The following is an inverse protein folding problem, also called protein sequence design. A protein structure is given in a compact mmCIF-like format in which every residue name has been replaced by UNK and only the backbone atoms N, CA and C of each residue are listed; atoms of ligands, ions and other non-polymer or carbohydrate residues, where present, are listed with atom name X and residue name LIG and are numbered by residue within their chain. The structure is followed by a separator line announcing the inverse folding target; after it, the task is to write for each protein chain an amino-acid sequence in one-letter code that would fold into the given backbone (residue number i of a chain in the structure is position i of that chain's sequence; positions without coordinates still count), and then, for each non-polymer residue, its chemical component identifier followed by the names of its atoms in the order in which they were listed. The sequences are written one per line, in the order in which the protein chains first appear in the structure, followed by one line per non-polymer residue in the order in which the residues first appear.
data_IF_417429841876
#
_entry.id   IF_417429841876
#
_cell.length_a   1.000
_cell.length_b   1.000
_cell.length_c   1.000
_cell.angle_alpha   90.00
_cell.angle_beta   90.00
_cell.angle_gamma   90.00
#
_symmetry.space_group_name_H-M   'P 1'
#
loop_
_entity.id
_entity.type
_entity.pdbx_description
1 polymer ?
#
# COMPACT_ATOMS: atom_id res chain seq x y z
N UNK A 1 -14.21 29.91 48.63
CA UNK A 1 -13.34 30.10 47.59
C UNK A 1 -12.90 28.48 46.98
N UNK A 2 -13.45 27.49 46.50
CA UNK A 2 -13.01 26.04 46.22
C UNK A 2 -12.02 26.24 45.35
N UNK A 3 -10.69 26.05 45.01
CA UNK A 3 -10.31 26.28 43.82
C UNK A 3 -10.10 24.82 43.12
N UNK A 4 -10.57 24.79 42.20
CA UNK A 4 -11.01 23.79 40.75
C UNK A 4 -9.50 23.56 40.75
N UNK A 5 -9.35 21.90 40.95
CA UNK A 5 -7.86 21.51 40.45
C UNK A 5 -8.35 20.52 39.48
N UNK A 6 -7.31 20.84 38.42
CA UNK A 6 -7.57 20.25 36.53
C UNK A 6 -7.32 19.03 36.78
N UNK A 7 -8.39 18.42 36.12
CA UNK A 7 -8.33 16.85 36.12
C UNK A 7 -7.41 16.13 35.81
N UNK A 8 -6.53 15.69 36.15
CA UNK A 8 -4.77 14.75 35.72
C UNK A 8 -5.78 14.07 34.82
N UNK A 9 -6.39 13.61 34.47
CA UNK A 9 -7.02 12.69 33.10
C UNK A 9 -7.23 13.41 31.59
N UNK A 10 -7.10 14.68 31.77
CA UNK A 10 -7.08 15.81 30.42
C UNK A 10 -5.56 15.82 30.18
N UNK A 11 -4.77 16.12 31.00
CA UNK A 11 -2.96 16.03 30.73
C UNK A 11 -2.57 14.81 29.94
N UNK A 12 -2.87 13.62 30.52
CA UNK A 12 -2.71 12.13 30.26
C UNK A 12 -3.33 12.42 28.64
N UNK A 13 -4.37 12.64 28.11
CA UNK A 13 -4.88 12.49 26.82
C UNK A 13 -4.73 13.66 26.09
N UNK A 14 -3.68 14.69 25.83
CA UNK A 14 -3.18 15.40 25.62
C UNK A 14 -1.46 14.97 25.07
N UNK A 15 -0.92 15.13 26.38
CA UNK A 15 0.25 14.11 25.95
C UNK A 15 0.30 12.77 25.00
N UNK A 16 -0.65 12.49 24.77
CA UNK A 16 -0.87 11.01 23.67
C UNK A 16 -0.98 11.49 23.01
N UNK A 17 -2.08 12.64 22.31
CA UNK A 17 -1.73 13.25 21.28
C UNK A 17 -0.38 14.00 20.18
N UNK A 18 0.05 14.42 21.64
CA UNK A 18 1.33 14.95 20.82
C UNK A 18 2.53 13.73 20.77
N UNK A 19 2.35 12.34 21.05
CA UNK A 19 3.07 11.35 21.18
C UNK A 19 3.04 11.12 19.71
N UNK A 20 1.80 11.33 18.64
CA UNK A 20 1.08 10.37 17.54
C UNK A 20 2.09 11.26 16.71
N UNK A 21 2.16 12.31 16.69
CA UNK A 21 2.93 13.46 15.65
C UNK A 21 4.43 13.43 15.99
N UNK A 22 5.02 12.24 16.34
CA UNK A 22 6.29 12.08 15.59
C UNK A 22 6.62 12.79 14.45
N UNK A 23 7.50 13.95 15.30
CA UNK A 23 7.77 15.32 14.31
C UNK A 23 9.05 14.61 13.39
N UNK A 24 8.09 14.47 11.89
CA UNK A 24 8.78 14.03 10.96
C UNK A 24 9.87 15.07 10.68
N UNK A 25 11.03 14.74 9.83
CA UNK A 25 12.02 15.72 9.66
C UNK A 25 12.47 15.20 8.52
N UNK A 26 13.05 16.19 7.43
CA UNK A 26 13.33 15.38 6.02
C UNK A 26 14.52 14.68 6.06
N UNK A 27 15.28 14.82 7.07
CA UNK A 27 16.28 13.62 7.72
C UNK A 27 15.54 12.19 8.12
N UNK A 28 14.86 11.91 8.77
CA UNK A 28 14.32 11.28 9.78
C UNK A 28 13.52 10.20 8.14
N UNK A 29 12.86 11.18 6.94
CA UNK A 29 12.03 10.64 5.93
C UNK A 29 13.21 9.84 4.99
N UNK A 30 14.32 10.71 5.17
CA UNK A 30 15.11 10.26 3.88
C UNK A 30 15.87 9.09 4.70
N UNK A 31 15.98 9.15 5.46
CA UNK A 31 16.66 7.48 6.30
C UNK A 31 15.49 6.65 6.35
N UNK A 32 14.13 6.68 6.22
CA UNK A 32 13.50 5.62 6.28
C UNK A 32 12.81 5.40 4.61
N UNK A 33 13.34 6.31 3.76
CA UNK A 33 13.98 5.64 2.33
C UNK A 33 14.86 5.19 1.88
N UNK A 34 16.05 5.52 3.01
CA UNK A 34 17.14 4.70 2.48
C UNK A 34 17.39 3.28 2.80
N UNK A 35 16.68 3.30 4.33
CA UNK A 35 16.38 1.68 4.83
C UNK A 35 15.58 1.07 3.52
N UNK A 36 14.50 0.86 3.22
CA UNK A 36 13.70 0.38 2.09
C UNK A 36 14.82 0.03 1.17
N UNK A 37 15.51 1.14 0.34
CA UNK A 37 16.54 0.71 -0.08
C UNK A 37 17.72 -0.04 -0.15
N UNK A 38 18.16 -0.30 1.15
CA UNK A 38 19.02 -1.12 1.93
C UNK A 38 18.74 -2.32 1.65
N UNK A 39 17.50 -2.75 2.37
CA UNK A 39 16.50 -3.86 2.39
C UNK A 39 16.27 -4.20 0.71
N UNK A 40 15.93 -3.62 -0.02
CA UNK A 40 15.36 -3.68 -2.02
C UNK A 40 17.04 -4.58 -2.43
N UNK A 41 17.87 -3.35 -2.21
CA UNK A 41 19.12 -3.60 -2.37
C UNK A 41 19.63 -5.21 -2.30
N UNK A 42 19.65 -5.06 -0.83
CA UNK A 42 20.57 -6.41 -0.91
C UNK A 42 19.60 -7.95 -1.02
N UNK A 43 18.00 -8.10 -1.26
CA UNK A 43 17.53 -8.67 -1.73
C UNK A 43 17.70 -9.26 -3.42
N UNK A 44 17.88 -8.23 -4.13
CA UNK A 44 18.56 -8.23 -5.23
C UNK A 44 20.18 -8.86 -5.59
N UNK A 45 21.20 -8.00 -4.82
CA UNK A 45 22.72 -7.78 -4.70
C UNK A 45 23.24 -8.11 -3.45
N UNK A 46 22.69 -9.87 -3.16
CA UNK A 46 23.00 -10.20 -1.64
C UNK A 46 24.38 -10.03 -1.22
N UNK A 47 25.66 -10.28 -2.19
CA UNK A 47 26.81 -10.23 -2.29
C UNK A 47 27.66 -8.48 -2.45
N UNK A 48 26.62 -7.44 -2.49
CA UNK A 48 26.89 -6.39 -3.10
C UNK A 48 26.69 -5.57 -2.03
N UNK A 49 27.34 -4.81 -0.94
CA UNK A 49 27.29 -3.50 0.03
C UNK A 49 26.43 -2.71 -0.84
N UNK A 50 25.26 -2.62 -0.28
CA UNK A 50 24.48 -1.08 -0.78
C UNK A 50 24.77 0.13 -0.13
N UNK A 51 25.91 0.44 1.18
CA UNK A 51 26.31 1.55 2.12
C UNK A 51 27.11 1.69 0.96
N UNK A 52 28.46 0.58 1.11
CA UNK A 52 29.89 0.94 0.59
C UNK A 52 30.06 1.06 -0.94
N UNK A 53 29.00 0.81 -1.73
CA UNK A 53 29.59 0.42 -3.10
C UNK A 53 28.32 1.42 -3.75
N UNK A 54 27.10 2.29 -3.15
CA UNK A 54 25.90 3.24 -3.84
C UNK A 54 26.20 4.22 -2.78
N UNK A 55 25.53 3.77 -1.49
CA UNK A 55 25.50 5.44 -0.63
C UNK A 55 26.92 6.05 -0.40
N UNK A 56 27.59 5.77 0.04
CA UNK A 56 28.95 6.15 0.30
C UNK A 56 29.80 6.94 -0.67
N UNK A 57 30.15 6.55 -2.10
CA UNK A 57 30.27 7.50 -3.00
C UNK A 57 29.65 8.50 -3.47
N UNK A 58 28.14 8.16 -3.36
CA UNK A 58 27.25 9.73 -3.41
C UNK A 58 27.41 10.29 -2.08
N UNK A 59 27.27 10.23 -0.77
CA UNK A 59 27.79 10.44 0.54
C UNK A 59 29.00 11.54 0.19
N UNK A 60 29.86 11.02 -0.23
CA UNK A 60 31.34 11.70 -0.07
C UNK A 60 31.34 12.29 -1.65
N UNK A 61 30.85 12.15 -2.67
CA UNK A 61 30.82 13.55 -3.66
C UNK A 61 30.38 14.64 -3.12
N UNK A 62 30.68 15.91 -3.14
CA UNK A 62 29.84 16.79 -2.92
C UNK A 62 28.68 17.59 -4.14
N UNK A 63 29.35 16.76 -5.41
CA UNK A 63 28.29 17.45 -6.09
C UNK A 63 26.94 16.27 -6.63
N UNK A 64 26.99 15.60 -5.70
CA UNK A 64 25.77 14.65 -5.44
C UNK A 64 24.47 14.96 -6.04
N UNK A 65 23.76 14.82 -7.03
CA UNK A 65 22.52 15.37 -7.35
C UNK A 65 21.12 14.45 -7.83
N UNK A 66 20.40 14.17 -7.41
CA UNK A 66 19.32 13.09 -7.79
C UNK A 66 18.76 13.65 -9.20
N UNK A 67 19.11 15.01 -9.77
CA UNK A 67 18.72 15.25 -10.97
C UNK A 67 19.56 14.70 -12.05
N UNK A 68 20.62 14.67 -11.90
CA UNK A 68 21.59 14.07 -12.63
C UNK A 68 21.88 12.36 -12.92
N UNK A 69 21.52 11.87 -11.68
CA UNK A 69 21.08 10.37 -11.72
C UNK A 69 19.53 10.62 -12.59
N UNK A 70 18.62 10.95 -12.64
CA UNK A 70 17.32 11.18 -13.26
C UNK A 70 17.98 11.20 -14.90
N UNK A 71 18.82 11.77 -15.46
CA UNK A 71 19.18 12.08 -16.60
C UNK A 71 19.76 11.06 -17.07
N UNK A 72 20.81 10.03 -16.42
CA UNK A 72 21.24 8.68 -16.86
C UNK A 72 20.19 8.16 -17.20
N UNK A 73 18.99 7.73 -16.04
CA UNK A 73 17.57 7.07 -16.42
C UNK A 73 17.80 7.40 -17.96
N UNK A 74 17.56 8.64 -18.17
CA UNK A 74 17.15 8.95 -19.68
C UNK A 74 17.43 7.63 -20.48
N UNK A 75 19.36 8.65 -20.13
CA UNK A 75 20.10 7.84 -21.50
C UNK A 75 19.86 6.77 -21.26
N UNK A 76 19.27 5.58 -20.21
CA UNK A 76 19.56 4.20 -20.28
C UNK A 76 17.76 4.12 -21.01
N UNK A 77 16.96 4.72 -20.87
CA UNK A 77 15.63 4.51 -22.00
C UNK A 77 16.36 4.71 -23.10
N UNK A 78 17.04 5.68 -23.49
CA UNK A 78 17.19 6.53 -25.27
C UNK A 78 18.47 5.27 -25.68
N UNK A 79 19.13 4.80 -24.77
CA UNK A 79 20.05 3.59 -25.75
C UNK A 79 19.46 2.80 -26.69
N UNK A 80 20.33 3.20 -28.09
CA UNK A 80 20.09 1.44 -28.96
C UNK A 80 19.91 0.51 -28.07
N UNK A 81 18.82 -0.41 -28.72
CA UNK A 81 19.10 -1.73 -28.81
C UNK A 81 20.20 -2.39 -29.24
N UNK A 82 21.44 -1.85 -29.79
CA UNK A 82 22.67 -2.80 -30.20
C UNK A 82 23.42 -1.82 -30.07
N UNK A 83 24.31 -1.92 -29.01
CA UNK A 83 25.75 -1.26 -28.95
C UNK A 83 27.07 -1.54 -29.28
N UNK A 84 26.85 -2.64 -30.75
CA UNK A 84 28.09 -3.33 -31.25
C UNK A 84 28.07 -4.35 -31.11
N UNK A 85 28.48 -5.41 -30.04
CA UNK A 85 29.17 -6.68 -29.76
C UNK A 85 27.91 -7.37 -29.44
N UNK A 86 27.40 -7.16 -28.45
CA UNK A 86 25.31 -7.71 -27.94
C UNK A 86 24.39 -6.74 -27.96
N UNK A 87 23.39 -7.12 -27.87
CA UNK A 87 21.96 -6.64 -27.88
C UNK A 87 21.66 -6.03 -26.73
N UNK A 88 21.15 -4.75 -26.06
CA UNK A 88 20.82 -5.14 -25.22
C UNK A 88 19.13 -5.69 -24.59
N UNK A 89 19.75 -7.03 -23.58
CA UNK A 89 18.22 -7.42 -23.35
C UNK A 89 17.20 -6.63 -22.86
N UNK A 90 15.76 -6.96 -23.22
CA UNK A 90 15.07 -6.03 -22.67
C UNK A 90 15.29 -6.56 -20.53
N UNK A 91 15.52 -7.26 -20.58
CA UNK A 91 15.77 -7.96 -19.18
C UNK A 91 17.26 -6.67 -18.61
N UNK A 92 18.09 -7.22 -19.11
CA UNK A 92 18.93 -6.24 -19.40
C UNK A 92 18.78 -5.07 -18.87
N UNK A 93 18.23 -4.01 -19.88
CA UNK A 93 17.74 -2.89 -19.99
C UNK A 93 17.14 -2.87 -18.63
N UNK A 94 16.00 -2.83 -18.36
CA UNK A 94 14.92 -3.08 -17.20
C UNK A 94 15.79 -3.42 -15.51
N UNK A 95 17.04 -4.41 -15.65
CA UNK A 95 17.95 -4.41 -14.56
C UNK A 95 19.11 -2.78 -14.21
N UNK A 96 19.30 -2.56 -15.63
CA UNK A 96 20.13 -1.05 -15.12
C UNK A 96 19.07 0.08 -14.80
N UNK A 97 17.67 0.03 -15.34
CA UNK A 97 17.02 1.46 -15.26
C UNK A 97 16.24 1.27 -13.49
N UNK A 98 16.63 -0.23 -12.86
CA UNK A 98 16.03 -0.41 -11.64
C UNK A 98 17.16 -0.17 -10.73
N UNK A 99 18.56 -0.38 -11.55
CA UNK A 99 19.82 -0.02 -10.64
C UNK A 99 19.79 2.05 -10.39
N UNK A 100 19.79 2.47 -11.53
CA UNK A 100 19.62 3.61 -12.28
C UNK A 100 18.48 4.63 -11.38
N UNK A 101 17.12 4.08 -11.30
CA UNK A 101 16.48 4.03 -10.21
C UNK A 101 16.96 4.26 -8.77
N UNK A 102 17.48 3.23 -8.30
CA UNK A 102 17.95 3.29 -6.93
C UNK A 102 19.41 4.17 -6.62
N UNK A 103 19.95 4.42 -7.74
CA UNK A 103 20.85 5.29 -7.61
C UNK A 103 20.15 7.05 -7.11
N UNK A 104 19.32 7.09 -8.22
CA UNK A 104 18.68 8.55 -8.18
C UNK A 104 17.65 8.92 -6.50
N UNK A 105 17.42 7.66 -6.25
CA UNK A 105 16.59 7.81 -4.87
C UNK A 105 17.43 7.98 -3.79
N UNK A 106 18.88 6.79 -3.72
CA UNK A 106 19.33 7.27 -2.98
C UNK A 106 20.25 8.56 -2.69
N UNK A 107 20.78 9.68 -4.04
CA UNK A 107 21.02 10.59 -4.21
C UNK A 107 20.47 11.89 -3.38
N UNK A 108 18.81 11.56 -3.51
CA UNK A 108 17.69 12.19 -3.09
C UNK A 108 17.89 12.39 -1.16
N UNK A 109 18.05 10.90 -0.82
CA UNK A 109 18.65 10.64 0.37
C UNK A 109 19.53 11.57 0.56
N UNK A 110 20.88 11.60 0.16
CA UNK A 110 21.77 12.14 0.53
C UNK A 110 21.60 13.91 0.38
N UNK A 111 21.11 14.29 -0.50
CA UNK A 111 20.55 15.85 -1.00
C UNK A 111 20.08 16.22 0.19
N UNK A 112 18.57 15.37 0.86
CA UNK A 112 18.03 16.08 1.95
C UNK A 112 18.83 15.56 3.29
N UNK A 113 19.84 14.97 3.39
CA UNK A 113 20.74 14.73 4.89
C UNK A 113 21.91 16.05 4.79
N UNK A 114 22.26 16.03 3.69
CA UNK A 114 23.01 17.48 3.51
C UNK A 114 22.42 18.83 3.44
N UNK A 115 21.33 18.77 3.28
CA UNK A 115 20.71 20.56 3.31
C UNK A 115 20.42 20.61 4.53
N UNK A 116 20.48 22.53 4.40
CA UNK A 116 20.02 22.91 6.12
C UNK A 116 18.91 22.31 6.77
N UNK A 117 19.03 22.11 7.73
CA UNK A 117 17.94 21.66 8.79
C UNK A 117 17.10 22.31 8.79
N UNK A 118 15.84 21.38 7.89
CA UNK A 118 14.30 21.84 7.76
C UNK A 118 14.16 22.89 6.84
N UNK A 119 15.38 23.24 6.18
CA UNK A 119 15.08 24.19 4.63
C UNK A 119 13.89 23.30 3.73
N UNK A 120 13.41 24.29 2.74
CA UNK A 120 11.94 23.83 2.05
C UNK A 120 12.79 22.72 0.57
N UNK A 121 14.01 22.89 0.40
CA UNK A 121 15.27 22.00 -0.20
C UNK A 121 15.27 20.69 0.10
N UNK A 122 15.61 20.67 1.96
CA UNK A 122 15.70 19.07 2.39
C UNK A 122 14.29 18.52 2.31
N UNK A 123 13.43 19.42 2.59
CA UNK A 123 11.68 18.38 2.02
C UNK A 123 12.10 18.17 0.69
N UNK A 124 11.56 19.10 0.10
CA UNK A 124 11.59 18.66 -1.65
C UNK A 124 12.61 17.79 -2.27
N UNK A 125 13.95 17.09 -1.28
CA UNK A 125 14.51 16.01 -1.83
C UNK A 125 14.17 14.59 -0.83
N UNK A 126 13.70 14.96 0.83
CA UNK A 126 13.20 13.62 0.77
C UNK A 126 12.00 13.34 0.29
N UNK A 127 11.30 14.49 -0.18
CA UNK A 127 9.82 13.86 -0.98
C UNK A 127 10.09 12.92 -2.72
N UNK A 128 11.14 13.71 -3.01
CA UNK A 128 11.65 12.95 -4.05
C UNK A 128 12.24 11.58 -3.89
N UNK A 129 13.73 11.23 -3.02
CA UNK A 129 13.52 10.11 -2.49
C UNK A 129 12.36 9.35 -2.31
N UNK A 130 11.79 9.64 -1.84
CA UNK A 130 10.11 8.94 -1.50
C UNK A 130 9.57 8.69 -2.28
N UNK A 131 9.57 9.42 -3.06
CA UNK A 131 9.16 8.99 -4.99
C UNK A 131 9.81 8.09 -5.61
N UNK A 132 11.12 8.09 -5.38
CA UNK A 132 11.71 7.23 -6.33
C UNK A 132 12.01 6.08 -6.18
N UNK A 133 11.82 5.42 -4.24
CA UNK A 133 11.73 4.28 -3.88
C UNK A 133 10.13 3.63 -4.54
N UNK A 134 9.34 4.22 -4.20
CA UNK A 134 7.90 4.26 -4.65
C UNK A 134 7.92 3.79 -6.03
N UNK A 135 8.52 4.40 -6.94
CA UNK A 135 8.65 3.93 -8.42
C UNK A 135 9.49 2.44 -8.25
N UNK A 136 10.16 2.30 -7.77
CA UNK A 136 11.27 1.16 -7.53
C UNK A 136 10.50 -0.17 -7.01
N UNK A 137 10.02 0.46 -5.76
CA UNK A 137 8.96 -1.02 -5.01
C UNK A 137 7.76 -0.91 -6.08
N UNK A 138 7.39 -0.30 -7.44
CA UNK A 138 6.38 -0.53 -8.02
C UNK A 138 7.12 -1.42 -9.32
N UNK A 139 8.39 -1.08 -9.81
CA UNK A 139 9.12 -2.17 -10.48
C UNK A 139 9.31 -3.37 -9.87
N UNK A 140 9.82 -3.51 -8.11
CA UNK A 140 10.40 -4.75 -7.69
C UNK A 140 9.01 -5.37 -7.64
N UNK A 141 8.16 -5.32 -6.65
CA UNK A 141 6.67 -5.94 -6.82
C UNK A 141 6.13 -6.79 -7.94
N UNK A 142 6.52 -6.43 -9.11
CA UNK A 142 5.80 -6.98 -10.78
C UNK A 142 4.59 -6.79 -10.52
N UNK A 143 3.42 -5.47 -9.52
CA UNK A 143 2.25 -5.41 -9.44
C UNK A 143 2.19 -4.74 -11.42
N UNK A 144 2.77 -4.58 -12.03
CA UNK A 144 2.26 -4.46 -13.35
C UNK A 144 2.75 -5.37 -14.47
N UNK A 145 3.32 -5.92 -14.20
CA UNK A 145 3.99 -7.03 -15.21
C UNK A 145 4.49 -8.57 -15.39
N UNK A 146 4.33 -9.02 -14.17
CA UNK A 146 4.06 -10.36 -14.36
C UNK A 146 3.36 -11.68 -13.66
N UNK A 147 2.65 -10.92 -12.31
CA UNK A 147 1.76 -11.55 -11.37
C UNK A 147 0.83 -10.15 -10.93
N UNK A 148 0.76 -9.24 -11.37
CA UNK A 148 -0.26 -8.53 -11.27
C UNK A 148 -1.33 -9.07 -11.78
N UNK A 149 -2.31 -9.37 -10.63
CA UNK A 149 -4.05 -8.50 -10.69
C UNK A 149 -4.04 -7.82 -11.46
N UNK A 150 -4.22 -8.26 -12.25
CA UNK A 150 -4.71 -7.04 -13.18
C UNK A 150 -5.46 -5.81 -12.55
N UNK A 151 -5.47 -4.40 -13.13
CA UNK A 151 -5.81 -3.66 -12.17
C UNK A 151 -7.25 -3.80 -11.69
N UNK A 152 -8.13 -4.57 -12.79
CA UNK A 152 -9.70 -5.41 -12.71
C UNK A 152 -9.72 -6.51 -11.94
N UNK A 153 -8.49 -7.57 -11.53
CA UNK A 153 -8.32 -8.37 -10.71
C UNK A 153 -8.33 -7.73 -9.09
N UNK A 154 -7.30 -6.74 -9.16
CA UNK A 154 -7.35 -5.89 -8.20
C UNK A 154 -8.61 -5.22 -7.32
N UNK A 155 -9.53 -4.58 -8.61
CA UNK A 155 -10.86 -3.49 -7.78
C UNK A 155 -11.66 -5.09 -7.73
N UNK A 156 -11.21 -6.32 -8.08
CA UNK A 156 -12.21 -7.36 -8.15
C UNK A 156 -12.21 -8.06 -6.54
N UNK A 157 -11.05 -7.42 -6.22
CA UNK A 157 -10.28 -7.99 -4.60
C UNK A 157 -11.16 -7.10 -3.83
N UNK A 158 -10.68 -5.89 -3.97
CA UNK A 158 -11.38 -4.93 -3.05
C UNK A 158 -12.79 -5.04 -2.98
N UNK A 159 -13.44 -5.16 -4.09
CA UNK A 159 -14.67 -5.55 -4.11
C UNK A 159 -15.09 -6.59 -3.33
N UNK A 160 -14.71 -7.73 -3.09
CA UNK A 160 -14.69 -8.94 -2.83
C UNK A 160 -14.31 -8.74 -1.24
N UNK A 161 -13.34 -7.99 -0.43
CA UNK A 161 -13.12 -7.82 0.83
C UNK A 161 -14.59 -6.43 1.33
N UNK A 162 -14.91 -5.76 0.60
CA UNK A 162 -15.72 -4.87 0.79
C UNK A 162 -17.37 -5.70 1.43
N UNK A 163 -17.58 -6.54 0.04
CA UNK A 163 -18.45 -7.30 0.32
C UNK A 163 -18.11 -8.92 1.21
N UNK A 164 -17.50 -9.41 1.77
CA UNK A 164 -16.83 -10.15 2.78
C UNK A 164 -17.57 -10.55 3.86
N UNK A 165 -18.10 -9.32 4.58
CA UNK A 165 -19.39 -9.37 5.66
C UNK A 165 -20.27 -9.27 5.15
N UNK A 166 -20.95 -8.92 4.44
CA UNK A 166 -22.05 -8.90 3.79
C UNK A 166 -22.73 -10.49 3.19
N UNK A 167 -21.47 -11.01 2.85
CA UNK A 167 -21.86 -12.64 2.32
C UNK A 167 -21.55 -13.40 3.20
N UNK A 168 -20.98 -13.11 4.42
CA UNK A 168 -20.90 -14.06 5.41
C UNK A 168 -22.35 -13.83 6.45
N UNK A 169 -22.79 -12.58 6.11
CA UNK A 169 -24.38 -12.57 6.83
C UNK A 169 -25.11 -12.91 5.56
N UNK A 170 -24.98 -13.41 4.61
CA UNK A 170 -26.34 -13.69 3.98
C UNK A 170 -26.17 -15.20 3.65
N UNK A 171 -25.32 -15.97 3.97
CA UNK A 171 -24.64 -17.49 4.21
C UNK A 171 -25.03 -17.90 5.64
N UNK A 172 -25.14 -17.05 6.51
CA UNK A 172 -25.75 -17.13 8.15
C UNK A 172 -27.53 -17.35 8.13
N UNK A 173 -27.71 -16.34 7.47
CA UNK A 173 -29.23 -15.97 6.84
C UNK A 173 -30.16 -17.66 5.79
N UNK A 174 -29.28 -18.13 4.95
CA UNK A 174 -29.50 -18.76 4.45
C UNK A 174 -29.15 -20.33 5.47
N UNK A 175 -28.51 -20.55 6.20
CA UNK A 175 -28.57 -21.23 6.88
C UNK A 175 -29.58 -21.65 7.75
N UNK A 176 -29.48 -20.51 8.58
CA UNK A 176 -30.73 -20.21 9.41
C UNK A 176 -32.48 -20.80 8.81
N UNK A 177 -32.37 -20.38 7.43
CA UNK A 177 -33.74 -19.87 6.73
C UNK A 177 -33.81 -21.70 6.38
N UNK A 178 -32.95 -22.87 6.15
CA UNK A 178 -33.05 -24.27 5.89
C UNK A 178 -33.43 -24.69 7.09
N UNK A 179 -33.65 -24.32 8.52
CA UNK A 179 -34.01 -25.01 9.81
C UNK A 179 -35.31 -24.25 9.87
N UNK A 180 -35.30 -23.27 9.69
CA UNK A 180 -36.30 -22.41 10.57
C UNK A 180 -37.45 -21.58 10.03
N UNK A 181 -37.16 -21.88 8.37
CA UNK A 181 -38.36 -21.44 7.33
C UNK A 181 -40.30 -21.84 7.92
N UNK A 182 -40.14 -23.31 7.87
CA UNK A 182 -41.11 -24.07 8.00
C UNK A 182 -41.89 -23.46 9.25
N UNK A 183 -41.43 -22.71 9.97
CA UNK A 183 -42.24 -22.35 10.75
C UNK A 183 -42.77 -21.09 10.47
N UNK A 184 -42.34 -20.23 9.58
CA UNK A 184 -42.94 -18.85 9.30
C UNK A 184 -43.99 -18.95 7.94
N UNK A 185 -45.40 -18.50 8.96
CA UNK A 185 -46.66 -18.61 7.18
C UNK A 185 -45.89 -17.67 6.04
N UNK A 186 -44.90 -16.80 6.09
CA UNK A 186 -44.81 -15.84 4.97
C UNK A 186 -43.47 -15.61 4.84
N UNK A 187 -43.02 -15.22 4.25
CA UNK A 187 -41.21 -15.01 3.59
C UNK A 187 -41.42 -13.15 4.70
N UNK A 188 -42.49 -12.80 4.84
CA UNK A 188 -42.19 -11.35 5.69
C UNK A 188 -41.93 -11.21 6.71
N UNK A 189 -42.62 -12.76 7.69
CA UNK A 189 -42.89 -13.05 8.96
C UNK A 189 -41.24 -13.37 9.33
N UNK A 190 -40.40 -14.45 8.27
CA UNK A 190 -39.23 -15.02 8.60
C UNK A 190 -38.58 -13.56 8.54
N UNK A 191 -38.53 -12.67 7.74
CA UNK A 191 -37.89 -11.63 7.45
C UNK A 191 -37.97 -10.38 8.64
N UNK A 192 -38.87 -10.20 9.44
CA UNK A 192 -38.84 -9.59 10.61
C UNK A 192 -38.15 -10.72 11.83
N UNK A 193 -38.01 -11.84 11.95
CA UNK A 193 -37.35 -12.64 12.55
C UNK A 193 -35.86 -12.70 12.57
N UNK A 194 -35.05 -12.23 11.10
CA UNK A 194 -33.87 -12.06 10.73
C UNK A 194 -33.68 -10.80 10.96
N UNK A 195 -33.96 -9.77 10.35
CA UNK A 195 -33.54 -8.07 10.53
C UNK A 195 -32.83 -7.64 11.64
N UNK A 196 -32.35 -7.09 12.20
CA UNK A 196 -32.16 -6.39 13.55
C UNK A 196 -31.58 -7.76 14.58
N UNK A 197 -31.88 -8.96 14.36
CA UNK A 197 -31.93 -9.56 15.34
C UNK A 197 -30.77 -11.44 15.06
N UNK A 198 -31.01 -11.74 13.88
CA UNK A 198 -30.28 -12.73 13.55
C UNK A 198 -29.34 -11.95 12.58
N UNK A 199 -29.06 -10.85 11.93
CA UNK A 199 -28.02 -9.67 11.28
C UNK A 199 -28.31 -8.64 11.55
N UNK A 200 -27.36 -7.29 11.29
CA UNK A 200 -27.77 -5.72 11.82
C UNK A 200 -28.68 -5.41 10.52
N UNK A 201 -28.94 -6.15 9.74
CA UNK A 201 -29.67 -5.45 8.26
C UNK A 201 -30.92 -5.20 8.27
N UNK A 202 -31.58 -4.14 7.49
CA UNK A 202 -32.75 -3.80 7.47
C UNK A 202 -34.00 -5.02 7.05
N UNK A 203 -35.00 -4.53 6.87
CA UNK A 203 -35.85 -5.41 6.72
C UNK A 203 -36.06 -6.10 5.15
N UNK A 204 -35.68 -5.22 4.21
CA UNK A 204 -36.02 -5.37 2.90
C UNK A 204 -34.55 -5.59 2.00
N UNK A 205 -33.75 -5.90 2.80
CA UNK A 205 -32.16 -6.81 2.45
C UNK A 205 -32.75 -7.95 3.29
N UNK A 206 -33.10 -8.40 4.36
CA UNK A 206 -33.08 -9.52 4.76
C UNK A 206 -34.33 -10.73 4.20
N UNK A 207 -35.11 -9.29 3.85
CA UNK A 207 -36.54 -10.40 2.83
C UNK A 207 -35.94 -10.56 1.02
N UNK A 208 -35.28 -9.95 0.88
CA UNK A 208 -34.41 -10.12 -0.22
C UNK A 208 -33.86 -11.52 -0.51
N UNK A 209 -32.80 -11.53 0.70
CA UNK A 209 -31.91 -12.63 1.33
C UNK A 209 -32.89 -14.27 0.83
N UNK A 210 -33.94 -14.21 2.36
CA UNK A 210 -35.01 -15.17 1.71
C UNK A 210 -35.58 -15.87 0.42
N UNK A 211 -35.75 -14.38 -0.41
CA UNK A 211 -35.89 -14.56 -2.02
C UNK A 211 -35.01 -15.13 -2.44
N UNK A 212 -34.06 -14.94 -2.61
CA UNK A 212 -32.84 -15.64 -2.80
C UNK A 212 -32.37 -16.89 -2.58
N UNK A 213 -32.91 -17.15 -1.44
CA UNK A 213 -32.54 -18.69 -0.89
C UNK A 213 -33.92 -19.64 -1.47
N UNK A 214 -35.11 -18.97 -1.51
CA UNK A 214 -36.24 -19.74 -1.79
C UNK A 214 -36.19 -19.88 -3.74
N UNK A 215 -35.35 -19.22 -4.30
CA UNK A 215 -34.99 -19.22 -5.81
C UNK A 215 -34.31 -20.75 -5.87
N UNK A 216 -33.19 -20.32 -5.45
CA UNK A 216 -32.43 -20.96 -5.32
C UNK A 216 -32.93 -22.70 -4.84
N UNK A 217 -33.99 -22.68 -4.06
CA UNK A 217 -34.64 -24.44 -3.73
C UNK A 217 -35.76 -24.52 -4.63
N UNK A 218 -35.94 -23.38 -5.68
CA UNK A 218 -37.20 -24.00 -6.58
C UNK A 218 -35.91 -24.37 -7.77
N UNK A 219 -35.01 -23.80 -8.58
CA UNK A 219 -34.24 -23.83 -9.96
C UNK A 219 -33.66 -25.57 -9.38
N UNK A 220 -33.94 -26.53 -8.10
CA UNK A 220 -33.08 -27.67 -7.79
C UNK A 220 -34.49 -28.91 -7.42
N UNK A 221 -35.43 -28.53 -8.40
CA UNK A 221 -36.69 -29.86 -7.76
C UNK A 221 -36.46 -30.50 -9.64
N UNK A 222 -35.96 -31.13 -9.91
CA UNK A 222 -36.32 -32.53 -10.93
C UNK A 222 -37.50 -33.03 -11.09
#
# INVERSE_FOLDING_TARGET
MTKNTPNQTDEAASADKDRIRSHSTPISEAYGSLTWLIEMWNGWFPNYDFLENVFKPLWDDPETSGAQQIDEIRKIEDMPDWFGQEPITPEGRSAAIKIATAHAACAYCVQAMKASKGSSDAWSYAIEAARWVGILQGFHSRTGLENANSASQLARLGAAAAHAENRAMKALVMTWCDSNMGQFKSMDAAAEAIAGKLVPVKFRTARQWIGDWRKLRSAGKP
#
